data_IF_905231121191
#
_entry.id   IF_905231121191
#
_cell.length_a   1.000
_cell.length_b   1.000
_cell.length_c   1.000
_cell.angle_alpha   90.00
_cell.angle_beta   90.00
_cell.angle_gamma   90.00
#
_symmetry.space_group_name_H-M   'P 1'
#
loop_
_entity.id
_entity.type
_entity.pdbx_description
1 polymer ?
#
# COMPACT_ATOMS: atom_id res chain seq x y z
N UNK A 1 -23.26 -8.84 14.60
CA UNK A 1 -22.68 -7.44 14.67
C UNK A 1 -21.43 -8.45 13.59
N UNK A 2 -21.88 -7.26 12.59
CA UNK A 2 -20.54 -7.87 11.53
C UNK A 2 -18.94 -7.41 12.25
N UNK A 3 -17.95 -8.47 12.35
CA UNK A 3 -17.23 -8.47 12.23
C UNK A 3 -15.78 -8.48 11.08
N UNK A 4 -15.49 -7.26 10.84
CA UNK A 4 -14.90 -6.52 10.08
C UNK A 4 -12.97 -6.27 10.53
N UNK A 5 -12.18 -7.21 9.41
CA UNK A 5 -10.67 -7.03 9.26
C UNK A 5 -10.14 -6.22 8.57
N UNK A 6 -9.29 -5.10 8.95
CA UNK A 6 -8.58 -3.90 7.67
C UNK A 6 -7.10 -4.64 8.15
N UNK A 7 -6.86 -5.29 7.02
CA UNK A 7 -5.54 -5.78 7.15
C UNK A 7 -4.60 -4.98 5.97
N UNK A 8 -4.06 -4.27 6.11
CA UNK A 8 -2.81 -3.29 5.59
C UNK A 8 -1.18 -3.76 5.88
N UNK A 9 -0.87 -3.16 4.71
CA UNK A 9 0.82 -3.01 4.58
C UNK A 9 1.10 -1.21 4.41
N UNK A 10 2.12 -0.93 5.19
CA UNK A 10 2.33 0.47 5.20
C UNK A 10 4.05 1.08 5.66
N UNK A 11 4.33 1.39 4.49
CA UNK A 11 5.99 1.53 4.27
C UNK A 11 6.36 2.91 5.27
N UNK A 12 5.83 4.10 4.85
CA UNK A 12 5.79 5.10 5.10
C UNK A 12 4.40 5.52 5.99
N UNK A 13 3.51 4.99 6.84
CA UNK A 13 2.53 5.23 7.43
C UNK A 13 0.74 6.02 6.98
N UNK A 14 1.49 6.26 5.55
CA UNK A 14 0.08 6.69 4.65
C UNK A 14 -1.02 6.16 5.27
N UNK A 15 -0.80 4.63 4.24
CA UNK A 15 -2.07 3.64 4.43
C UNK A 15 -2.24 3.22 6.18
N UNK A 16 -1.69 3.38 6.78
CA UNK A 16 -2.03 3.25 8.07
C UNK A 16 -2.65 4.33 8.43
N UNK A 17 -2.11 5.16 7.98
CA UNK A 17 -3.35 6.81 8.21
C UNK A 17 -5.47 6.48 8.17
N UNK A 18 -5.03 6.12 6.55
CA UNK A 18 -6.18 5.59 6.22
C UNK A 18 -6.61 4.18 7.17
N UNK A 19 -6.22 3.53 7.42
CA UNK A 19 -6.57 2.16 7.78
C UNK A 19 -6.99 2.84 9.60
N UNK A 20 -6.45 3.76 9.62
CA UNK A 20 -7.14 4.42 11.10
C UNK A 20 -8.26 5.32 11.14
N UNK A 21 -7.78 5.96 10.04
CA UNK A 21 -9.38 6.34 9.74
C UNK A 21 -10.76 5.96 9.39
N UNK A 22 -10.74 4.93 8.49
CA UNK A 22 -11.87 3.61 8.35
C UNK A 22 -12.22 3.15 9.60
N UNK A 23 -10.92 2.35 10.41
CA UNK A 23 -11.35 1.81 11.62
C UNK A 23 -12.13 3.04 12.65
N UNK A 24 -11.88 4.03 13.13
CA UNK A 24 -12.52 4.62 13.58
C UNK A 24 -13.94 5.40 12.97
N UNK A 25 -14.00 5.79 12.26
CA UNK A 25 -15.94 5.57 11.19
C UNK A 25 -16.08 4.05 11.49
N UNK A 26 -15.89 3.34 11.39
CA UNK A 26 -16.35 1.83 11.01
C UNK A 26 -16.97 1.82 12.46
N UNK A 27 -16.13 2.30 13.49
CA UNK A 27 -16.12 2.07 15.39
C UNK A 27 -17.47 2.87 15.51
N UNK A 28 -17.73 4.39 14.59
CA UNK A 28 -18.52 4.88 15.14
C UNK A 28 -19.82 5.05 14.57
N UNK A 29 -19.71 4.04 13.50
CA UNK A 29 -20.98 3.48 13.00
C UNK A 29 -21.41 2.48 13.92
N UNK A 30 -20.72 1.89 15.10
CA UNK A 30 -20.97 0.70 15.75
C UNK A 30 -20.43 -0.34 15.29
N UNK A 31 -19.66 -0.71 14.56
CA UNK A 31 -19.31 -1.91 13.66
C UNK A 31 -18.12 -2.67 14.77
N UNK A 32 -18.03 -3.49 14.57
CA UNK A 32 -16.74 -4.46 15.53
C UNK A 32 -15.79 -4.42 14.14
N UNK A 33 -14.32 -3.85 14.18
CA UNK A 33 -13.55 -3.78 13.56
C UNK A 33 -11.97 -3.44 14.25
N UNK A 34 -11.25 -4.65 13.41
CA UNK A 34 -10.01 -4.75 14.03
C UNK A 34 -8.93 -4.71 12.85
N UNK A 35 -7.78 -3.51 13.38
CA UNK A 35 -6.56 -3.42 12.69
C UNK A 35 -5.61 -4.35 12.73
N UNK A 36 -5.39 -4.87 11.61
CA UNK A 36 -4.26 -6.22 11.39
C UNK A 36 -3.14 -5.24 10.09
N UNK A 37 -1.78 -4.48 11.36
CA UNK A 37 -0.66 -4.45 10.36
C UNK A 37 0.48 -5.64 9.78
N UNK A 38 0.68 -5.60 8.63
CA UNK A 38 1.10 -6.23 7.81
C UNK A 38 2.43 -6.43 7.22
N UNK A 39 3.03 -5.06 7.73
CA UNK A 39 4.35 -4.24 6.94
C UNK A 39 5.69 -5.32 7.52
N UNK A 40 5.53 -5.74 9.06
CA UNK A 40 7.00 -6.21 9.13
C UNK A 40 6.34 -7.89 8.69
N UNK A 41 7.59 -8.41 8.14
CA UNK A 41 8.01 -9.66 7.41
C UNK A 41 7.19 -10.71 8.71
N UNK A 42 7.40 -10.26 10.02
CA UNK A 42 6.75 -11.64 11.41
C UNK A 42 5.72 -11.88 10.87
N UNK A 43 4.52 -10.39 10.84
CA UNK A 43 3.30 -10.53 10.70
C UNK A 43 2.41 -11.49 9.69
N UNK A 44 3.77 -11.60 8.28
CA UNK A 44 2.91 -12.73 7.44
C UNK A 44 3.56 -13.88 7.51
N UNK A 45 3.85 -14.22 8.18
CA UNK A 45 4.86 -16.05 8.72
C UNK A 45 3.59 -17.07 9.08
N UNK A 46 2.83 -16.09 9.96
CA UNK A 46 1.54 -17.27 10.37
C UNK A 46 0.13 -17.12 9.41
N UNK A 47 -0.36 -18.03 9.29
CA UNK A 47 -1.57 -18.41 8.73
C UNK A 47 -2.62 -17.07 9.42
N UNK A 48 -3.27 -16.66 8.40
CA UNK A 48 -4.40 -15.40 9.30
C UNK A 48 -5.50 -16.15 9.54
N UNK A 49 -5.94 -15.58 10.58
CA UNK A 49 -7.06 -16.93 11.52
C UNK A 49 -8.61 -15.81 10.48
N UNK A 50 -8.81 -16.23 9.30
CA UNK A 50 -9.69 -15.66 8.45
C UNK A 50 -11.48 -15.83 9.17
N UNK A 51 -11.51 -17.12 9.39
CA UNK A 51 -12.78 -17.88 10.04
C UNK A 51 -13.39 -16.73 11.37
N UNK A 52 -12.44 -15.70 12.04
CA UNK A 52 -13.21 -15.13 12.73
C UNK A 52 -13.11 -13.50 12.63
N UNK A 53 -13.96 -13.69 11.01
CA UNK A 53 -14.13 -12.24 10.21
C UNK A 53 -15.47 -12.39 9.39
N UNK A 54 -16.56 -11.71 9.74
CA UNK A 54 -17.72 -11.68 8.34
C UNK A 54 -16.67 -11.04 6.95
N UNK A 55 -16.26 -10.10 7.27
CA UNK A 55 -16.00 -9.41 5.99
C UNK A 55 -14.22 -8.67 6.25
N UNK A 56 -13.79 -8.34 5.18
CA UNK A 56 -12.54 -7.85 5.51
C UNK A 56 -12.30 -6.45 4.12
N UNK A 57 -10.78 -5.49 5.00
CA UNK A 57 -11.18 -4.32 4.05
C UNK A 57 -8.95 -4.98 4.00
N UNK A 58 -8.91 -4.37 2.71
CA UNK A 58 -6.89 -4.47 2.43
C UNK A 58 -6.55 -3.11 1.73
N UNK A 59 -6.04 -2.68 2.34
CA UNK A 59 -5.07 -1.26 2.40
C UNK A 59 -3.57 -1.67 1.49
N UNK A 60 -2.78 -1.06 1.33
CA UNK A 60 -2.00 -0.82 0.47
C UNK A 60 -1.70 0.30 -0.85
N UNK A 61 0.16 0.35 -0.16
CA UNK A 61 0.69 1.48 -1.25
C UNK A 61 0.95 1.23 -2.48
N UNK A 62 1.02 1.61 -3.50
CA UNK A 62 1.23 1.84 -5.07
C UNK A 62 3.48 2.13 -4.53
N UNK A 63 3.66 1.34 -5.39
CA UNK A 63 4.97 0.73 -5.53
C UNK A 63 5.57 0.28 -7.34
N UNK A 64 5.77 1.50 -8.21
CA UNK A 64 6.05 0.78 -9.50
C UNK A 64 4.66 0.30 -10.52
N UNK A 65 3.55 0.66 -10.07
CA UNK A 65 2.42 0.73 -10.56
C UNK A 65 1.85 -0.23 -10.37
N UNK A 66 1.80 -0.95 -8.89
CA UNK A 66 1.36 -2.53 -8.39
C UNK A 66 1.78 -2.53 -6.63
N UNK A 67 1.12 -3.08 -5.84
CA UNK A 67 1.00 -3.61 -4.64
C UNK A 67 2.65 -3.88 -4.44
N UNK A 68 3.38 -3.28 -3.18
CA UNK A 68 4.43 -3.92 -2.55
C UNK A 68 4.70 -5.89 -2.90
N UNK A 69 5.36 -6.09 -3.62
CA UNK A 69 5.62 -7.40 -3.89
C UNK A 69 5.36 -8.38 -3.12
N UNK A 70 5.95 -8.38 -2.06
CA UNK A 70 5.71 -9.10 -0.54
C UNK A 70 4.21 -9.48 -0.28
N UNK A 71 3.37 -8.48 -0.84
CA UNK A 71 1.94 -8.16 -0.04
C UNK A 71 1.22 -9.16 -1.91
N UNK A 72 1.84 -9.28 -2.96
CA UNK A 72 1.52 -9.84 -4.33
C UNK A 72 1.91 -11.39 -4.09
N UNK A 73 2.91 -11.40 -2.96
CA UNK A 73 3.18 -13.18 -3.25
C UNK A 73 2.80 -13.37 -1.76
N UNK A 74 1.99 -13.19 -0.58
CA UNK A 74 1.03 -13.16 0.32
C UNK A 74 -0.13 -13.16 -0.04
N UNK A 75 -0.60 -12.58 -0.51
CA UNK A 75 -2.51 -12.79 -0.71
C UNK A 75 -2.86 -14.05 -1.42
N UNK A 76 -2.41 -14.21 -2.30
CA UNK A 76 -2.79 -15.81 -2.79
C UNK A 76 -2.47 -17.04 -1.41
N UNK A 77 -2.02 -16.21 -0.43
CA UNK A 77 -1.73 -17.69 0.28
C UNK A 77 -3.56 -17.76 1.44
N UNK A 78 -4.36 -16.75 1.35
CA UNK A 78 -5.38 -16.20 2.06
C UNK A 78 -6.25 -17.36 0.98
N UNK A 79 -7.27 -17.33 1.99
CA UNK A 79 -8.59 -18.54 1.77
C UNK A 79 -10.00 -17.27 2.41
N UNK A 80 -10.73 -17.13 0.95
CA UNK A 80 -11.40 -15.98 1.47
C UNK A 80 -13.08 -16.71 1.82
N UNK A 81 -13.13 -18.18 0.89
CA UNK A 81 -14.39 -18.73 1.46
C UNK A 81 -15.63 -18.03 1.26
N UNK A 82 -15.78 -17.34 0.17
CA UNK A 82 -16.52 -16.45 -0.59
C UNK A 82 -17.13 -14.92 0.91
N UNK A 83 -16.44 -14.89 1.71
CA UNK A 83 -16.64 -13.73 2.57
C UNK A 83 -16.64 -12.76 1.96
N UNK A 84 -17.46 -11.35 2.08
CA UNK A 84 -17.31 -10.19 0.91
C UNK A 84 -15.97 -9.24 1.45
N UNK A 85 -15.48 -8.56 0.40
CA UNK A 85 -14.52 -7.44 0.90
C UNK A 85 -14.02 -6.38 0.54
N UNK A 86 -13.54 -5.48 0.85
CA UNK A 86 -12.78 -4.41 0.14
C UNK A 86 -11.32 -3.95 0.21
N UNK A 87 -11.15 -2.76 -0.86
CA UNK A 87 -10.01 -2.74 -1.31
C UNK A 87 -9.73 -1.12 -1.29
N UNK A 88 -8.34 -0.86 -0.77
CA UNK A 88 -8.20 0.43 -0.79
C UNK A 88 -6.63 0.89 -1.58
N UNK A 89 -5.94 1.47 -2.03
CA UNK A 89 -5.04 1.98 -2.39
C UNK A 89 -4.10 3.21 -2.13
N UNK A 90 -3.19 3.56 -1.70
CA UNK A 90 -2.46 4.55 -1.90
C UNK A 90 -1.40 5.15 -2.34
N UNK A 91 -1.23 6.13 -2.93
CA UNK A 91 -0.36 6.77 -3.42
C UNK A 91 -0.14 8.19 -3.90
N UNK A 92 1.68 7.94 -4.05
CA UNK A 92 1.91 9.43 -4.01
C UNK A 92 1.76 10.36 -4.83
N UNK A 93 0.79 10.83 -5.77
CA UNK A 93 0.47 11.85 -6.52
C UNK A 93 0.84 11.26 -8.27
N UNK A 94 1.43 10.63 -8.67
CA UNK A 94 1.22 9.87 -9.91
C UNK A 94 0.13 9.59 -10.15
N UNK A 95 -0.30 8.22 -9.84
CA UNK A 95 -1.18 6.93 -10.73
C UNK A 95 -0.81 6.12 -9.77
N UNK A 96 -2.65 5.36 -9.30
CA UNK A 96 -2.63 4.05 -9.16
C UNK A 96 -1.96 2.74 -9.49
N UNK A 97 -1.99 3.42 -10.89
CA UNK A 97 -1.18 2.44 -11.66
C UNK A 97 -2.36 1.14 -11.56
N UNK A 98 -1.92 -0.17 -12.06
CA UNK A 98 -2.22 -1.50 -12.02
C UNK A 98 -2.73 -2.17 -10.70
N UNK A 99 -1.94 -1.37 -9.56
CA UNK A 99 -2.41 -1.67 -7.93
C UNK A 99 -3.61 -2.27 -7.82
N UNK A 100 -4.50 -1.70 -7.84
CA UNK A 100 -5.84 -1.83 -7.82
C UNK A 100 -6.64 -3.31 -8.18
N UNK A 101 -6.31 -3.43 -9.56
CA UNK A 101 -7.02 -4.52 -10.80
C UNK A 101 -6.03 -5.74 -10.11
N UNK A 102 -4.76 -5.28 -9.76
CA UNK A 102 -4.15 -6.71 -9.26
C UNK A 102 -4.48 -7.05 -7.99
N UNK A 103 -4.92 -6.28 -7.08
CA UNK A 103 -5.39 -6.92 -5.68
C UNK A 103 -6.30 -7.53 -5.74
N UNK A 104 -7.35 -7.06 -6.97
CA UNK A 104 -8.96 -7.20 -7.32
C UNK A 104 -8.42 -8.48 -7.18
N UNK A 105 -7.68 -8.90 -8.29
CA UNK A 105 -7.68 -10.19 -8.95
C UNK A 105 -7.00 -11.58 -7.79
N UNK A 106 -5.65 -10.84 -7.24
CA UNK A 106 -5.58 -12.03 -6.27
C UNK A 106 -6.09 -12.57 -5.20
N UNK A 107 -7.24 -10.87 -4.76
CA UNK A 107 -8.72 -11.45 -3.76
C UNK A 107 -9.61 -12.01 -4.18
N UNK A 108 -9.93 -11.92 -5.45
CA UNK A 108 -10.41 -12.64 -6.14
C UNK A 108 -10.28 -14.37 -6.64
N UNK A 109 -9.12 -14.13 -6.97
CA UNK A 109 -8.30 -16.18 -7.09
C UNK A 109 -8.09 -16.60 -5.81
N UNK A 110 -8.06 -15.82 -4.65
CA UNK A 110 -8.16 -16.28 -3.29
C UNK A 110 -9.57 -17.06 -2.68
N UNK A 111 -10.62 -16.24 -3.35
CA UNK A 111 -11.85 -16.96 -2.95
C UNK A 111 -12.99 -15.68 -2.18
N UNK A 112 -12.21 -14.49 -2.14
CA UNK A 112 -13.11 -13.40 -1.83
C UNK A 112 -14.06 -12.30 -2.67
N UNK A 113 -14.93 -12.05 -2.24
CA UNK A 113 -16.18 -11.19 -3.00
C UNK A 113 -15.46 -9.69 -2.73
N UNK A 114 -15.19 -9.43 -3.54
CA UNK A 114 -14.82 -7.82 -3.62
C UNK A 114 -15.83 -7.20 -4.55
N UNK A 115 -16.60 -5.82 -3.13
CA UNK A 115 -17.46 -5.34 -3.16
C UNK A 115 -17.15 -4.10 -3.45
N UNK A 116 -15.61 -3.19 -3.09
CA UNK A 116 -15.56 -1.60 -3.00
C UNK A 116 -14.20 -1.51 -3.40
N UNK A 117 -13.66 -0.23 -4.05
CA UNK A 117 -12.82 -0.01 -3.86
C UNK A 117 -12.43 1.37 -4.02
N UNK A 118 -11.65 1.94 -3.02
CA UNK A 118 -11.02 3.38 -3.22
C UNK A 118 -9.29 3.53 -4.19
N UNK A 119 -9.09 4.77 -4.19
CA UNK A 119 -7.68 5.19 -4.22
C UNK A 119 -7.47 6.53 -3.57
N UNK A 120 -6.15 6.28 -2.32
CA UNK A 120 -6.22 7.84 -1.60
C UNK A 120 -4.91 8.26 -2.07
N UNK A 121 -4.83 9.37 -1.75
CA UNK A 121 -3.55 10.37 -2.06
C UNK A 121 -2.70 10.02 -0.84
N UNK A 122 -1.47 10.61 -0.96
CA UNK A 122 -0.35 10.62 0.61
C UNK A 122 0.73 11.06 -0.09
N UNK A 123 1.36 11.41 0.85
CA UNK A 123 2.69 12.03 0.15
C UNK A 123 3.65 10.51 -0.14
N UNK A 124 4.41 10.88 -0.99
CA UNK A 124 5.57 10.33 -1.80
C UNK A 124 6.30 9.41 -0.65
N UNK A 125 6.20 7.61 -0.69
CA UNK A 125 7.51 7.34 -0.31
C UNK A 125 8.95 7.67 0.02
N UNK A 126 9.34 8.31 -1.04
CA UNK A 126 10.92 9.11 -1.08
C UNK A 126 11.07 10.48 -0.42
N UNK A 127 9.83 11.00 0.22
CA UNK A 127 9.98 12.01 0.49
C UNK A 127 10.86 11.57 1.62
N UNK A 128 10.54 10.68 2.65
CA UNK A 128 11.82 10.07 3.88
C UNK A 128 13.28 9.83 3.12
N UNK A 129 13.50 10.46 1.80
CA UNK A 129 14.67 10.29 1.24
C UNK A 129 15.15 11.52 0.77
N UNK A 130 14.23 12.54 1.11
CA UNK A 130 14.54 13.88 0.58
C UNK A 130 13.39 14.16 -0.74
N UNK A 131 12.78 14.09 -1.46
CA UNK A 131 11.37 14.50 -2.31
C UNK A 131 10.58 15.23 -1.56
N UNK A 132 9.82 15.98 -2.09
CA UNK A 132 8.47 16.76 -2.04
C UNK A 132 7.35 16.54 -2.33
N UNK A 133 7.23 15.29 -2.95
CA UNK A 133 6.06 15.29 -3.51
C UNK A 133 4.54 14.74 -2.75
N UNK A 134 3.77 15.64 -2.72
CA UNK A 134 2.29 15.57 -2.15
C UNK A 134 2.65 15.44 -0.60
N UNK A 135 3.81 16.47 -0.24
CA UNK A 135 4.06 16.78 1.14
C UNK A 135 3.04 16.89 2.23
N UNK A 136 2.09 17.14 2.11
CA UNK A 136 0.99 17.79 2.97
C UNK A 136 -0.77 16.82 2.38
N UNK A 137 -0.12 15.75 1.87
CA UNK A 137 -1.13 15.04 1.88
C UNK A 137 -1.03 13.53 2.93
N UNK A 138 -1.85 12.57 3.25
CA UNK A 138 -3.38 12.61 3.23
C UNK A 138 -3.53 14.17 4.17
N UNK A 139 -4.81 14.75 3.68
CA UNK A 139 -5.45 16.25 4.58
C UNK A 139 -6.70 15.38 5.03
N UNK A 140 -7.01 16.74 5.29
CA UNK A 140 -8.68 16.35 6.15
C UNK A 140 -9.94 16.25 4.55
N UNK A 141 -9.57 16.52 3.63
CA UNK A 141 -10.63 16.40 2.43
C UNK A 141 -10.49 14.83 2.18
N UNK A 142 -9.08 14.54 1.80
CA UNK A 142 -8.71 12.87 1.89
C UNK A 142 -9.12 12.55 3.07
N UNK A 143 -9.07 12.60 4.39
CA UNK A 143 -9.78 11.58 5.38
C UNK A 143 -11.23 11.64 5.45
N UNK A 144 -11.97 13.36 4.74
CA UNK A 144 -13.42 13.01 4.79
C UNK A 144 -13.48 11.78 3.30
N UNK A 145 -12.91 11.11 2.55
CA UNK A 145 -13.48 10.65 1.48
C UNK A 145 -12.98 9.28 2.37
N UNK A 146 -11.80 9.01 2.95
CA UNK A 146 -11.93 8.02 3.55
C UNK A 146 -13.10 7.68 4.68
N UNK A 147 -13.58 8.54 5.67
CA UNK A 147 -14.92 8.33 6.08
C UNK A 147 -16.32 7.76 5.27
N UNK A 148 -16.44 8.37 4.25
CA UNK A 148 -17.23 7.96 3.23
C UNK A 148 -17.11 6.88 3.17
N UNK A 149 -15.49 5.94 2.33
CA UNK A 149 -15.39 4.68 2.24
C UNK A 149 -16.17 4.05 2.71
N UNK A 150 -15.21 4.32 4.20
CA UNK A 150 -15.87 3.08 5.20
C UNK A 150 -17.58 3.26 5.34
N UNK A 151 -18.25 3.80 5.33
CA UNK A 151 -19.65 4.17 6.03
C UNK A 151 -20.07 3.48 4.64
N UNK A 152 -19.39 3.63 3.86
CA UNK A 152 -20.29 2.82 2.11
C UNK A 152 -19.63 1.26 2.30
N UNK A 153 -18.27 0.81 2.36
CA UNK A 153 -17.93 -0.59 2.87
C UNK A 153 -18.50 -1.23 3.83
N UNK A 154 -19.22 -0.27 5.11
CA UNK A 154 -20.25 -1.23 5.75
C UNK A 154 -21.45 -1.75 5.04
N UNK A 155 -21.92 -1.18 4.42
CA UNK A 155 -23.46 -1.31 3.55
C UNK A 155 -23.26 -2.23 2.66
N UNK A 156 -21.86 -2.41 1.85
CA UNK A 156 -21.35 -3.22 0.68
C UNK A 156 -20.59 -4.61 1.59
N UNK A 157 -20.40 -4.79 2.58
CA UNK A 157 -19.52 -5.68 2.84
C UNK A 157 -20.93 -6.63 3.45
N UNK A 158 -22.03 -6.17 4.11
CA UNK A 158 -23.30 -7.23 4.60
C UNK A 158 -23.47 -8.02 3.72
N UNK A 159 -22.73 -9.30 4.32
CA UNK A 159 -23.32 -10.90 3.62
C UNK A 159 -24.44 -10.65 2.45
N UNK A 160 -25.73 -9.96 3.28
CA UNK A 160 -27.48 -9.57 2.04
C UNK A 160 -27.21 -8.82 1.49
N UNK A 161 -25.87 -8.08 0.88
CA UNK A 161 -26.07 -7.35 -0.03
C UNK A 161 -25.50 -8.51 -1.49
N UNK A 162 -25.97 -7.64 -2.16
CA UNK A 162 -26.17 -8.65 -3.74
C UNK A 162 -25.25 -7.62 -4.67
N UNK A 163 -25.21 -6.77 -4.55
CA UNK A 163 -24.41 -5.58 -5.55
C UNK A 163 -22.98 -6.62 -5.85
N UNK A 164 -23.22 -6.58 -7.40
CA UNK A 164 -22.12 -6.66 -7.91
C UNK A 164 -21.11 -5.46 -8.11
N UNK A 165 -19.45 -6.01 -8.16
CA UNK A 165 -18.30 -4.76 -8.02
C UNK A 165 -17.33 -5.93 -9.18
N UNK A 166 -16.78 -5.33 -10.19
CA UNK A 166 -15.71 -5.34 -11.17
C UNK A 166 -14.62 -4.42 -11.11
N UNK A 167 -13.45 -4.61 -11.53
CA UNK A 167 -12.30 -3.92 -11.74
C UNK A 167 -12.33 -3.92 -13.20
N UNK A 168 -11.78 -3.38 -14.20
CA UNK A 168 -11.44 -3.27 -15.66
C UNK A 168 -10.22 -3.64 -15.20
N UNK A 169 -9.45 -4.27 -16.23
CA UNK A 169 -8.37 -4.74 -16.39
C UNK A 169 -7.70 -3.11 -17.06
N UNK A 170 -6.46 -2.69 -16.61
CA UNK A 170 -6.06 -1.52 -16.66
C UNK A 170 -5.04 -1.97 -18.26
N UNK A 171 -5.37 -1.11 -19.07
CA UNK A 171 -4.21 -0.76 -20.38
C UNK A 171 -2.66 -1.45 -20.21
N UNK A 172 -1.84 -2.45 -20.93
CA UNK A 172 -0.97 -2.34 -20.60
C UNK A 172 -0.55 -3.41 -19.11
N UNK A 173 -1.40 -4.10 -18.77
CA UNK A 173 -1.39 -4.91 -17.42
C UNK A 173 -0.28 -6.02 -17.38
N UNK A 174 -0.36 -6.44 -18.30
CA UNK A 174 0.01 -7.88 -18.79
C UNK A 174 1.19 -7.62 -19.17
N UNK A 175 1.99 -6.70 -20.26
CA UNK A 175 3.16 -6.00 -20.57
C UNK A 175 3.67 -5.58 -19.28
N UNK A 176 3.04 -4.87 -18.40
CA UNK A 176 3.66 -4.23 -17.32
C UNK A 176 3.87 -5.28 -16.00
N UNK A 177 3.04 -6.42 -15.62
CA UNK A 177 2.99 -7.44 -15.07
C UNK A 177 4.17 -8.63 -15.70
N UNK A 178 3.77 -8.90 -16.97
CA UNK A 178 5.35 -9.84 -17.09
C UNK A 178 6.45 -9.03 -16.46
N UNK A 179 6.88 -7.73 -17.02
CA UNK A 179 8.04 -7.11 -16.84
C UNK A 179 8.10 -7.81 -15.67
N UNK A 180 7.48 -6.85 -14.51
CA UNK A 180 8.22 -6.76 -12.99
C UNK A 180 8.00 -8.39 -12.66
N UNK A 181 7.29 -9.44 -12.87
CA UNK A 181 7.47 -10.28 -12.46
C UNK A 181 9.02 -11.29 -13.22
N UNK A 182 9.16 -11.00 -14.43
CA UNK A 182 10.17 -11.58 -14.61
C UNK A 182 11.79 -10.80 -14.72
N UNK A 183 11.70 -9.53 -13.70
CA UNK A 183 12.89 -8.93 -14.00
C UNK A 183 13.36 -9.67 -12.61
N UNK A 184 14.72 -9.88 -13.39
CA UNK A 184 15.77 -10.51 -12.41
C UNK A 184 16.35 -10.03 -10.96
N UNK A 185 16.44 -10.88 -10.20
CA UNK A 185 16.69 -10.16 -8.66
C UNK A 185 17.75 -9.68 -8.20
N UNK A 186 18.74 -10.00 -9.27
CA UNK A 186 19.79 -8.73 -10.32
C UNK A 186 19.74 -7.86 -10.88
N UNK A 187 18.67 -7.08 -11.52
CA UNK A 187 18.44 -6.47 -12.11
C UNK A 187 19.25 -5.30 -11.81
N UNK A 188 20.14 -4.61 -12.26
CA UNK A 188 20.65 -2.88 -12.16
C UNK A 188 19.39 -2.01 -11.52
N UNK A 189 19.82 -1.78 -10.09
CA UNK A 189 19.03 -0.32 -9.74
C UNK A 189 19.42 0.85 -10.40
N UNK A 190 18.72 1.30 -10.08
CA UNK A 190 18.59 3.19 -10.55
C UNK A 190 19.62 3.69 -9.00
N UNK A 191 19.69 3.27 -8.17
CA UNK A 191 20.10 3.60 -6.72
C UNK A 191 20.42 2.63 -6.26
N UNK A 192 21.39 3.47 -4.82
CA UNK A 192 21.68 1.76 -3.71
C UNK A 192 20.81 2.03 -2.77
N UNK A 193 20.20 0.87 -2.03
CA UNK A 193 19.47 0.52 -1.05
C UNK A 193 19.49 1.68 0.45
N UNK A 194 18.54 1.83 0.98
CA UNK A 194 19.03 2.29 2.19
C UNK A 194 20.37 1.90 3.16
N UNK A 195 21.64 2.65 3.75
CA UNK A 195 22.59 1.98 4.60
C UNK A 195 22.71 2.97 5.47
N UNK A 196 23.61 2.35 6.64
CA UNK A 196 24.20 3.32 7.62
C UNK A 196 25.40 4.03 7.45
N UNK A 197 24.81 5.62 8.14
CA UNK A 197 25.99 6.32 7.44
C UNK A 197 25.85 7.50 8.57
N UNK A 198 25.70 6.78 10.00
CA UNK A 198 25.78 7.11 11.25
C UNK A 198 25.88 6.07 12.74
N UNK A 199 26.27 6.90 13.61
CA UNK A 199 26.53 5.99 14.60
C UNK A 199 25.37 5.51 15.10
N UNK A 200 24.92 4.34 15.49
CA UNK A 200 23.71 3.55 15.83
C UNK A 200 23.82 2.21 17.00
N UNK A 201 23.16 2.35 17.91
CA UNK A 201 22.87 1.26 18.76
C UNK A 201 22.94 0.41 18.93
N UNK A 202 22.79 -0.55 17.44
CA UNK A 202 22.12 -1.53 17.05
C UNK A 202 21.12 -2.52 17.76
N UNK A 203 20.45 -1.51 18.00
CA UNK A 203 18.60 -1.88 18.34
C UNK A 203 17.93 -3.06 17.52
N UNK A 204 18.19 -3.24 16.26
CA UNK A 204 17.72 -4.28 15.55
C UNK A 204 16.43 -3.88 14.88
N UNK A 205 15.97 -2.69 15.23
CA UNK A 205 14.61 -2.40 14.65
C UNK A 205 14.29 -2.07 13.21
N UNK A 206 15.67 -1.61 12.01
CA UNK A 206 15.06 -1.66 10.71
C UNK A 206 15.25 -2.69 10.32
N UNK A 207 15.98 -4.27 10.85
CA UNK A 207 15.71 -5.69 10.62
C UNK A 207 14.26 -6.34 10.84
N UNK A 208 13.81 -6.45 12.49
CA UNK A 208 12.75 -7.10 12.66
C UNK A 208 11.59 -6.47 11.80
N UNK A 209 11.55 -5.20 11.83
CA UNK A 209 10.47 -4.63 11.21
C UNK A 209 10.81 -4.44 9.41
N UNK A 210 11.49 -4.66 8.97
CA UNK A 210 11.92 -4.97 7.19
C UNK A 210 11.14 -6.38 6.67
N UNK A 211 9.96 -5.08 5.99
CA UNK A 211 8.74 -6.20 5.33
C UNK A 211 9.62 -7.23 4.34
N UNK A 212 10.58 -7.08 3.92
CA UNK A 212 11.34 -8.28 2.78
C UNK A 212 12.59 -8.61 3.82
N UNK A 213 13.04 -8.89 4.84
CA UNK A 213 14.01 -9.32 5.07
C UNK A 213 15.41 -8.80 4.26
N UNK A 214 15.71 -8.11 3.98
CA UNK A 214 16.23 -7.28 3.24
C UNK A 214 17.94 -6.44 4.11
N UNK A 215 16.84 -6.10 5.44
CA UNK A 215 17.74 -4.95 6.36
C UNK A 215 18.87 -6.19 7.45
N UNK A 216 20.00 -5.90 6.89
CA UNK A 216 21.06 -6.21 8.29
C UNK A 216 21.16 -5.30 9.37
N UNK A 217 20.76 -5.60 10.57
CA UNK A 217 21.09 -4.45 11.47
C UNK A 217 22.95 -4.59 11.53
N UNK A 218 23.27 -5.88 11.81
CA UNK A 218 25.22 -5.58 11.99
C UNK A 218 25.66 -4.74 11.10
N UNK A 219 25.47 -4.98 9.36
CA UNK A 219 26.35 -4.50 8.90
C UNK A 219 25.77 -3.04 8.30
N UNK A 220 24.61 -2.78 9.16
CA UNK A 220 23.21 -1.95 8.41
C UNK A 220 23.64 -1.20 6.49
N UNK A 221 22.90 -2.61 6.44
CA UNK A 221 23.41 -2.72 4.67
C UNK A 221 21.67 -3.45 4.51
N UNK A 222 21.12 -3.44 3.16
CA UNK A 222 20.08 -3.97 2.61
C UNK A 222 20.50 -4.70 1.39
N UNK A 223 20.09 -5.98 1.45
CA UNK A 223 20.23 -7.22 0.48
C UNK A 223 19.49 -6.35 -0.61
N UNK A 224 20.29 -6.08 -1.92
CA UNK A 224 19.52 -5.57 -2.92
C UNK A 224 18.62 -6.42 -3.68
N UNK A 225 18.85 -8.16 -3.68
CA UNK A 225 18.07 -8.65 -4.35
C UNK A 225 16.71 -9.13 -3.78
N UNK A 226 16.87 -8.56 -2.59
CA UNK A 226 15.14 -8.64 -1.35
C UNK A 226 14.77 -7.05 -1.31
N UNK A 227 15.45 -6.18 -0.95
CA UNK A 227 14.79 -5.02 -1.01
C UNK A 227 13.88 -4.41 -1.84
N UNK A 228 12.50 -3.84 -1.08
CA UNK A 228 11.35 -3.43 -2.12
C UNK A 228 11.61 -2.00 -2.29
N UNK A 229 12.36 -1.29 -1.63
CA UNK A 229 12.67 -0.06 -1.56
C UNK A 229 11.59 0.99 -0.89
N UNK A 230 10.96 0.23 -0.16
CA UNK A 230 9.78 0.86 0.83
C UNK A 230 9.99 1.99 1.87
N UNK A 231 11.22 2.32 1.81
CA UNK A 231 12.02 2.96 2.52
C UNK A 231 11.70 2.93 4.45
N UNK A 232 11.00 1.89 4.90
CA UNK A 232 10.48 1.63 6.05
C UNK A 232 11.72 1.70 7.01
N UNK A 233 12.92 0.82 6.82
CA UNK A 233 14.25 0.53 7.54
C UNK A 233 14.28 1.97 7.96
N UNK A 234 14.52 3.28 7.08
CA UNK A 234 14.46 4.82 7.85
C UNK A 234 13.73 5.41 8.62
N UNK A 235 12.64 4.83 8.34
CA UNK A 235 11.37 5.43 9.06
C UNK A 235 11.40 4.98 10.32
N UNK A 236 11.13 3.76 10.47
CA UNK A 236 11.26 3.43 11.60
C UNK A 236 12.37 3.24 12.56
N UNK A 237 13.73 3.93 12.04
CA UNK A 237 14.79 3.72 12.89
C UNK A 237 14.83 4.87 14.12
N UNK A 238 14.94 4.76 15.20
CA UNK A 238 14.88 5.93 15.96
C UNK A 238 16.22 6.92 16.11
N UNK A 239 17.48 6.60 15.78
CA UNK A 239 18.17 7.00 15.34
C UNK A 239 18.55 7.90 14.28
N UNK A 240 17.82 7.85 13.46
CA UNK A 240 17.84 8.47 11.74
C UNK A 240 18.88 7.94 11.13
N UNK A 241 20.13 6.78 11.66
CA UNK A 241 20.89 6.21 11.40
C UNK A 241 21.18 5.96 9.68
N UNK A 242 20.05 5.68 8.63
CA UNK A 242 20.19 5.22 7.99
C UNK A 242 19.80 6.29 6.70
N UNK A 243 20.19 6.08 5.34
CA UNK A 243 20.61 7.23 4.34
C UNK A 243 19.95 6.44 2.75
N UNK A 244 19.09 6.82 2.44
CA UNK A 244 19.39 6.12 1.12
C UNK A 244 20.06 7.15 0.48
N UNK A 245 20.51 6.64 -1.05
CA UNK A 245 20.95 7.12 -1.72
C UNK A 245 20.24 8.52 -2.29
N UNK A 246 21.51 9.64 -2.26
CA UNK A 246 21.51 11.32 -3.15
C UNK A 246 21.06 10.68 -4.28
N UNK A 247 21.30 9.88 -5.51
CA UNK A 247 20.88 9.90 -6.98
C UNK A 247 19.36 9.50 -6.30
N UNK A 248 18.39 8.96 -5.92
CA UNK A 248 17.00 9.48 -5.38
C UNK A 248 16.41 10.83 -5.28
N UNK A 249 17.40 11.70 -4.49
CA UNK A 249 16.78 13.38 -4.55
C UNK A 249 17.88 13.48 -5.88
N UNK A 250 18.19 13.44 -6.57
CA UNK A 250 19.00 13.88 -7.92
C UNK A 250 17.87 13.43 -9.08
N UNK A 251 17.21 12.16 -8.80
CA UNK A 251 16.31 11.79 -9.85
C UNK A 251 14.77 12.51 -9.87
N UNK A 252 14.50 13.16 -8.82
CA UNK A 252 13.09 14.01 -8.67
C UNK A 252 12.92 14.97 -9.52
N UNK A 253 13.61 15.72 -10.13
CA UNK A 253 13.49 16.25 -10.75
C UNK A 253 13.12 15.95 -11.96
N UNK A 254 13.60 15.16 -12.72
CA UNK A 254 13.49 14.43 -14.09
C UNK A 254 12.54 13.21 -13.84
N UNK A 255 11.73 12.98 -12.72
CA UNK A 255 10.49 12.02 -12.66
C UNK A 255 9.34 12.92 -12.42
N UNK A 256 9.23 14.16 -12.54
CA UNK A 256 8.40 15.14 -12.60
C UNK A 256 8.60 15.24 -13.99
N UNK A 257 9.16 15.93 -14.61
CA UNK A 257 9.14 15.68 -16.18
C UNK A 257 8.88 14.95 -16.73
N UNK A 258 9.31 13.47 -16.29
CA UNK A 258 9.15 12.00 -17.82
C UNK A 258 7.08 12.01 -17.67
N UNK A 259 6.87 12.61 -16.13
CA UNK A 259 5.29 11.83 -16.20
C UNK A 259 4.70 13.48 -15.77
N UNK A 260 5.10 14.33 -16.32
CA UNK A 260 4.18 15.25 -16.81
C UNK A 260 4.07 16.29 -15.57
N UNK A 261 4.25 15.90 -14.36
CA UNK A 261 4.20 16.08 -12.61
C UNK A 261 3.89 17.78 -12.37
N UNK A 262 2.93 18.66 -12.96
CA UNK A 262 2.99 20.25 -12.71
C UNK A 262 2.51 20.32 -11.30
N UNK A 263 2.95 21.48 -10.46
CA UNK A 263 2.05 21.60 -9.31
C UNK A 263 0.71 22.13 -9.51
N UNK A 264 0.00 22.54 -10.85
CA UNK A 264 -1.08 22.51 -11.08
C UNK A 264 -2.14 21.19 -10.72
N UNK A 265 -1.39 20.24 -11.96
CA UNK A 265 -1.65 18.97 -11.99
C UNK A 265 -1.77 18.18 -10.81
N UNK A 266 -0.86 18.22 -9.91
CA UNK A 266 -0.54 17.79 -8.23
C UNK A 266 -2.07 18.27 -7.43
N UNK A 267 -2.24 19.81 -7.86
CA UNK A 267 -3.50 20.13 -6.62
C UNK A 267 -4.33 19.90 -7.00
N UNK A 268 -4.76 19.71 -8.54
CA UNK A 268 -6.44 19.04 -8.67
C UNK A 268 -6.66 17.37 -8.25
N UNK A 269 -5.29 16.84 -7.84
CA UNK A 269 -5.60 15.33 -7.37
C UNK A 269 -6.38 15.16 -6.36
N UNK A 270 -7.44 14.17 -6.15
CA UNK A 270 -8.45 14.16 -5.13
C UNK A 270 -8.06 12.62 -5.37
N UNK A 271 -8.57 11.88 -3.78
CA UNK A 271 -9.02 10.98 -3.55
C UNK A 271 -10.72 10.59 -3.76
N UNK A 272 -10.55 9.54 -4.26
CA UNK A 272 -11.67 8.50 -4.79
C UNK A 272 -12.20 7.38 -4.27
N UNK A 273 -13.59 7.26 -4.11
CA UNK A 273 -14.45 5.73 -4.44
C UNK A 273 -14.58 5.34 -5.16
N UNK A 274 -14.17 4.23 -5.57
CA UNK A 274 -14.64 3.31 -7.17
C UNK A 274 -15.48 2.26 -6.41
N UNK A 275 -16.51 2.80 -7.23
CA UNK A 275 -18.22 1.83 -6.91
C UNK A 275 -18.02 1.39 -8.25
N UNK A 276 -19.60 0.47 -8.23
CA UNK A 276 -19.89 -0.34 -9.44
C UNK A 276 -20.11 0.41 -10.95
N UNK A 277 -19.83 0.43 -11.98
CA UNK A 277 -20.12 1.36 -13.17
C UNK A 277 -18.73 2.23 -13.48
N UNK A 278 -17.70 2.19 -12.79
CA UNK A 278 -16.88 3.54 -12.60
C UNK A 278 -15.81 2.72 -13.88
N UNK A 279 -15.22 3.42 -15.00
CA UNK A 279 -14.06 3.67 -16.19
C UNK A 279 -12.99 4.32 -15.60
N UNK A 280 -11.89 4.31 -15.13
CA UNK A 280 -11.01 4.90 -15.47
C UNK A 280 -10.90 5.74 -15.95
N UNK A 281 -10.68 7.29 -16.42
CA UNK A 281 -10.09 8.62 -17.06
C UNK A 281 -9.27 8.15 -17.87
N UNK A 282 -8.80 7.85 -19.04
CA UNK A 282 -7.80 7.34 -19.61
C UNK A 282 -6.76 8.30 -19.36
#
# INVERSE_FOLDING_TARGET
MTKIAILYFSGTRVTEEYAGVIHGELARLGCDAEQVNLTAFAARQKPFPAAGFDAFIFGMPVYADFPPRVMSEWLPTLRGGGKPCALFVTYGGRTPGHAQYHIYTLLTQAGFRVRLSAEFLGRHTFNVAGWRLMPDRPNDADFSIGREYAALALKRLDPANADEFSLQKTFGYDLAWKNLSDAPANMERKWTQPVRVKDCSLCGVCQAECPAQAMDAQSGKSDPAKCIECMHCMYVCPEKALQADDRIREFYPSFLGEWGMTDEILAHKQSRIIAAGWQAAA
#
